data_IF_257807237472
#
_entry.id   IF_257807237472
#
_cell.length_a   1.000
_cell.length_b   1.000
_cell.length_c   1.000
_cell.angle_alpha   90.00
_cell.angle_beta   90.00
_cell.angle_gamma   90.00
#
_symmetry.space_group_name_H-M   'P 1'
#
loop_
_entity.id
_entity.type
_entity.pdbx_description
1 polymer ?
#
# COMPACT_ATOMS: atom_id res chain seq x y z
N UNK A 1 -21.53 28.48 3.63
CA UNK A 1 -20.67 28.14 4.55
C UNK A 1 -19.32 27.61 3.27
N UNK A 2 -18.18 28.29 3.62
CA UNK A 2 -17.19 27.51 2.87
C UNK A 2 -16.81 25.78 2.94
N UNK A 3 -16.59 25.26 2.10
CA UNK A 3 -16.49 23.64 2.59
C UNK A 3 -15.57 23.29 3.12
N UNK A 4 -15.59 22.76 4.04
CA UNK A 4 -14.13 22.50 5.55
C UNK A 4 -14.09 20.84 5.02
N UNK A 5 -13.06 20.77 3.90
CA UNK A 5 -12.58 19.38 3.87
C UNK A 5 -11.93 18.59 4.90
N UNK A 6 -11.71 19.40 6.44
CA UNK A 6 -11.05 18.01 7.71
C UNK A 6 -12.12 17.44 8.04
N UNK A 7 -13.80 18.52 7.52
CA UNK A 7 -14.83 17.46 8.14
C UNK A 7 -15.69 16.93 7.31
N UNK A 8 -15.10 16.59 6.22
CA UNK A 8 -15.71 16.02 5.15
C UNK A 8 -14.96 14.59 5.46
N UNK A 9 -16.28 13.84 4.53
CA UNK A 9 -16.13 12.25 4.32
C UNK A 9 -15.38 11.94 3.09
N UNK A 10 -14.52 11.55 3.39
CA UNK A 10 -13.50 10.96 1.93
C UNK A 10 -13.77 9.29 1.78
N UNK A 11 -14.04 9.49 0.40
CA UNK A 11 -14.16 8.19 -0.29
C UNK A 11 -13.09 7.87 -1.08
N UNK A 12 -12.81 6.53 -1.52
CA UNK A 12 -11.99 6.05 -2.11
C UNK A 12 -12.63 5.23 -3.06
N UNK A 13 -12.69 4.76 -4.49
CA UNK A 13 -13.11 3.44 -5.21
C UNK A 13 -13.52 2.47 -4.45
N UNK A 14 -12.15 1.83 -3.47
CA UNK A 14 -12.29 0.77 -2.29
C UNK A 14 -13.11 1.01 -1.14
N UNK A 15 -13.56 2.07 -0.92
CA UNK A 15 -14.25 2.47 0.35
C UNK A 15 -15.74 2.48 0.10
N UNK A 16 -15.94 3.07 -0.86
CA UNK A 16 -17.38 3.19 -1.53
C UNK A 16 -17.73 1.54 -2.25
N UNK A 17 -16.68 0.62 -2.93
CA UNK A 17 -17.41 -0.83 -2.84
C UNK A 17 -17.56 -1.76 -1.75
N UNK A 18 -16.81 -1.45 -1.03
CA UNK A 18 -16.57 -1.96 0.37
C UNK A 18 -18.27 -1.18 1.03
N UNK A 19 -18.76 -0.19 1.12
CA UNK A 19 -19.73 -0.08 1.86
C UNK A 19 -21.23 -0.66 0.79
N UNK A 20 -21.15 -0.63 -0.87
CA UNK A 20 -21.91 -1.40 -1.47
C UNK A 20 -22.11 -2.83 -1.19
N UNK A 21 -21.07 -3.64 -0.78
CA UNK A 21 -21.26 -5.16 -0.43
C UNK A 21 -21.57 -4.70 1.01
N UNK A 22 -20.97 -3.93 2.08
CA UNK A 22 -21.27 -4.42 3.23
C UNK A 22 -21.40 -3.13 4.14
N UNK A 23 -22.29 -1.98 4.58
CA UNK A 23 -21.81 -0.59 5.23
C UNK A 23 -21.48 -0.96 6.41
N UNK A 24 -21.56 -2.36 7.16
CA UNK A 24 -20.82 -2.93 8.86
C UNK A 24 -19.51 -2.97 7.92
N UNK A 25 -18.94 -3.38 7.12
CA UNK A 25 -17.39 -3.78 6.86
C UNK A 25 -16.91 -2.44 6.61
N UNK A 26 -17.59 -1.31 5.83
CA UNK A 26 -17.00 -0.37 5.20
C UNK A 26 -16.68 0.45 6.65
N UNK A 27 -17.47 0.33 7.40
CA UNK A 27 -17.33 1.42 8.75
C UNK A 27 -16.17 0.22 9.71
N UNK A 28 -15.90 -0.78 9.82
CA UNK A 28 -14.97 -1.08 10.74
C UNK A 28 -13.62 -1.16 10.00
N UNK A 29 -13.46 -1.38 8.41
CA UNK A 29 -12.40 -1.31 7.41
C UNK A 29 -11.74 0.44 7.53
N UNK A 30 -12.99 1.41 7.26
CA UNK A 30 -12.31 2.60 7.13
C UNK A 30 -12.63 3.87 8.32
N UNK A 31 -13.71 3.60 8.99
CA UNK A 31 -14.27 4.63 10.03
C UNK A 31 -13.49 4.37 11.09
N UNK A 32 -13.88 3.12 11.60
CA UNK A 32 -14.02 2.80 12.96
C UNK A 32 -11.95 2.34 13.45
N UNK A 33 -11.76 3.17 14.72
CA UNK A 33 -10.55 3.56 15.29
C UNK A 33 -10.67 2.60 17.01
N UNK A 34 -9.36 2.77 17.31
CA UNK A 34 -9.26 2.14 18.48
C UNK A 34 -9.28 3.05 19.51
N UNK A 35 -10.68 2.89 20.57
CA UNK A 35 -10.79 3.95 21.59
C UNK A 35 -10.15 4.24 22.40
N UNK A 36 -9.01 3.46 22.61
CA UNK A 36 -7.69 3.34 23.36
C UNK A 36 -6.63 4.74 22.81
N UNK A 37 -6.20 4.21 21.70
CA UNK A 37 -5.33 4.69 20.95
C UNK A 37 -5.76 6.07 20.43
N UNK A 38 -7.04 6.07 19.53
CA UNK A 38 -7.59 6.73 18.10
C UNK A 38 -6.86 6.08 17.18
N UNK A 39 -5.95 5.54 17.14
CA UNK A 39 -5.38 4.74 15.34
C UNK A 39 -6.33 3.88 14.70
N UNK A 40 -5.97 3.75 13.87
CA UNK A 40 -7.26 3.27 12.45
C UNK A 40 -6.42 1.53 12.70
N UNK A 41 -7.47 0.61 12.64
CA UNK A 41 -6.99 -0.86 13.12
C UNK A 41 -6.80 -1.50 11.50
N UNK A 42 -5.81 -1.94 11.40
CA UNK A 42 -5.81 -2.95 10.15
C UNK A 42 -5.07 -4.42 10.90
N UNK A 43 -5.65 -5.49 9.94
CA UNK A 43 -5.42 -6.60 10.80
C UNK A 43 -3.98 -7.08 9.49
N UNK A 44 -3.34 -7.52 9.36
CA UNK A 44 -1.90 -7.93 9.15
C UNK A 44 -1.89 -9.15 8.91
N UNK A 45 -1.97 -9.41 7.16
CA UNK A 45 -2.06 -11.14 6.70
C UNK A 45 -1.03 -10.93 5.52
N UNK A 46 -0.72 -12.59 5.51
CA UNK A 46 0.08 -12.71 4.63
C UNK A 46 0.46 -12.31 3.42
N UNK A 47 -0.64 -11.78 2.74
CA UNK A 47 -0.92 -11.67 1.34
C UNK A 47 -0.26 -10.23 1.46
N UNK A 48 -1.12 -9.43 2.34
CA UNK A 48 -0.97 -8.06 2.42
C UNK A 48 0.27 -7.87 2.63
N UNK A 49 1.61 -8.79 3.72
CA UNK A 49 2.44 -8.40 4.20
C UNK A 49 3.90 -8.52 2.69
N UNK A 50 3.08 -9.55 1.94
CA UNK A 50 4.56 -9.78 0.76
C UNK A 50 3.40 -8.65 -0.32
N UNK A 51 2.58 -7.63 0.05
CA UNK A 51 2.34 -6.47 -1.73
C UNK A 51 3.02 -5.91 -1.04
N UNK A 52 3.35 -5.48 0.73
CA UNK A 52 3.39 -4.16 1.28
C UNK A 52 5.27 -4.12 0.76
N UNK A 53 5.47 -4.97 0.85
CA UNK A 53 7.37 -5.14 0.88
C UNK A 53 8.19 -5.17 -0.77
N UNK A 54 6.62 -6.22 -2.00
CA UNK A 54 6.81 -5.71 -3.12
C UNK A 54 6.83 -4.13 -3.48
N UNK A 55 5.60 -3.45 -3.23
CA UNK A 55 5.29 -1.96 -3.26
C UNK A 55 6.56 -1.03 -2.81
N UNK A 56 7.22 -1.48 -1.52
CA UNK A 56 8.40 -0.70 -0.68
C UNK A 56 9.09 -0.40 -2.14
N UNK A 57 10.04 -1.61 -2.12
CA UNK A 57 10.80 -1.85 -2.86
C UNK A 57 10.74 -1.44 -4.69
N UNK A 58 9.54 -1.17 -4.95
CA UNK A 58 9.48 -1.09 -6.28
C UNK A 58 9.49 0.81 -5.59
N UNK A 59 8.95 1.41 -4.87
CA UNK A 59 8.83 2.61 -4.47
C UNK A 59 9.70 3.27 -4.10
N UNK A 60 10.82 3.06 -3.87
CA UNK A 60 12.17 3.33 -3.13
C UNK A 60 12.92 3.41 -4.76
N UNK A 61 12.85 2.77 -5.62
CA UNK A 61 13.60 2.49 -7.04
C UNK A 61 12.60 3.63 -7.77
N UNK A 62 11.67 3.93 -7.72
CA UNK A 62 11.40 5.20 -8.53
C UNK A 62 11.80 6.51 -7.84
N UNK A 63 12.30 6.40 -6.60
CA UNK A 63 13.22 7.39 -5.89
C UNK A 63 14.50 7.81 -6.79
N UNK A 64 15.39 6.61 -7.35
CA UNK A 64 16.36 6.39 -7.88
C UNK A 64 16.73 6.88 -9.21
N UNK A 65 18.08 7.88 -9.83
CA UNK A 65 17.97 8.22 -11.09
C UNK A 65 17.64 6.77 -12.16
N UNK A 66 17.29 6.84 -13.38
CA UNK A 66 16.78 5.39 -14.22
C UNK A 66 18.37 5.15 -14.68
N UNK A 67 19.32 5.37 -14.62
CA UNK A 67 20.52 4.49 -14.55
C UNK A 67 21.28 3.42 -13.22
N UNK A 68 20.42 4.13 -12.17
CA UNK A 68 20.60 3.68 -10.61
C UNK A 68 19.93 2.74 -10.54
N UNK A 69 18.59 2.59 -11.21
CA UNK A 69 17.62 1.92 -10.16
C UNK A 69 17.76 0.38 -10.30
N UNK A 70 18.46 -0.06 -11.23
CA UNK A 70 18.64 -1.47 -11.50
C UNK A 70 20.21 -2.17 -10.87
N UNK A 71 21.04 -0.90 -10.55
CA UNK A 71 22.14 -1.40 -9.97
C UNK A 71 22.50 -1.47 -8.62
N UNK A 72 21.62 -1.27 -7.90
CA UNK A 72 21.23 -1.94 -6.48
C UNK A 72 20.50 -3.04 -6.43
N UNK A 73 20.60 -4.06 -6.32
CA UNK A 73 20.43 -5.45 -6.87
C UNK A 73 19.00 -5.62 -5.59
N UNK A 74 18.04 -5.01 -6.61
CA UNK A 74 16.53 -5.40 -5.91
C UNK A 74 16.01 -6.22 -4.85
N UNK A 75 16.39 -7.58 -5.48
CA UNK A 75 16.40 -8.54 -4.20
C UNK A 75 17.26 -8.88 -3.04
N UNK A 76 18.26 -7.99 -2.88
CA UNK A 76 18.78 -8.01 -1.53
C UNK A 76 18.20 -6.89 -0.69
N UNK A 77 17.78 -5.55 -1.70
CA UNK A 77 16.54 -4.73 -1.13
C UNK A 77 15.27 -5.42 -0.24
N UNK A 78 14.61 -6.46 -1.27
CA UNK A 78 13.79 -7.04 -0.85
C UNK A 78 13.78 -7.98 0.22
N UNK A 79 15.01 -8.86 0.52
CA UNK A 79 15.44 -9.71 1.75
C UNK A 79 15.23 -8.85 3.07
N UNK A 80 16.32 -7.79 2.84
CA UNK A 80 16.21 -6.51 3.98
C UNK A 80 15.06 -6.17 4.29
N UNK A 81 13.96 -5.39 3.36
CA UNK A 81 12.70 -5.05 3.93
C UNK A 81 11.79 -6.26 4.94
N UNK A 82 12.17 -7.93 4.12
CA UNK A 82 11.33 -8.36 4.59
C UNK A 82 11.31 -8.90 5.91
N UNK A 83 12.61 -8.70 6.79
CA UNK A 83 12.75 -8.61 8.16
C UNK A 83 11.99 -7.78 8.86
N UNK A 84 11.22 -6.58 8.49
CA UNK A 84 10.65 -6.37 9.10
C UNK A 84 9.27 -6.86 9.11
N UNK A 85 8.75 -8.13 8.61
CA UNK A 85 7.41 -8.66 7.94
C UNK A 85 7.52 -10.19 9.05
N UNK A 86 8.47 -10.63 9.18
CA UNK A 86 8.78 -11.56 9.12
C UNK A 86 7.52 -12.64 10.91
N UNK A 87 7.29 -13.68 10.88
CA UNK A 87 6.36 -14.05 11.89
C UNK A 87 5.14 -13.53 12.02
N UNK A 88 4.96 -13.64 12.92
CA UNK A 88 3.51 -12.62 13.89
C UNK A 88 3.25 -11.40 13.26
N UNK A 89 4.37 -10.63 12.70
CA UNK A 89 4.50 -9.24 12.52
C UNK A 89 4.16 -9.19 10.92
N UNK A 90 3.69 -10.22 10.40
CA UNK A 90 3.39 -10.31 8.66
C UNK A 90 2.32 -11.24 8.78
N UNK A 91 1.59 -11.27 9.62
CA UNK A 91 0.28 -12.44 10.29
C UNK A 91 0.82 -14.07 9.38
N UNK A 92 2.34 -14.29 9.75
CA UNK A 92 2.38 -15.47 9.43
C UNK A 92 1.89 -16.90 10.75
N UNK A 93 1.62 -17.43 10.67
CA UNK A 93 1.08 -18.44 11.38
C UNK A 93 2.21 -19.67 11.83
N UNK A 94 3.28 -19.63 10.99
CA UNK A 94 4.35 -21.34 10.50
C UNK A 94 4.83 -20.33 9.53
N UNK A 95 6.48 -21.42 9.47
CA UNK A 95 7.58 -20.37 8.51
C UNK A 95 7.05 -21.03 7.20
N UNK A 96 6.21 -22.26 7.16
CA UNK A 96 6.65 -22.79 5.62
C UNK A 96 5.35 -21.59 4.64
N UNK A 97 4.68 -21.71 5.28
CA UNK A 97 3.39 -20.34 4.40
C UNK A 97 4.18 -19.17 4.82
N UNK A 98 5.35 -18.61 5.76
CA UNK A 98 6.14 -17.27 5.48
C UNK A 98 6.80 -17.66 4.61
N UNK A 99 7.86 -18.77 4.49
CA UNK A 99 8.83 -18.84 3.09
C UNK A 99 8.19 -18.87 1.98
N UNK A 100 6.62 -19.83 1.69
CA UNK A 100 6.32 -19.99 0.72
C UNK A 100 5.82 -18.52 0.11
N UNK A 101 5.32 -17.41 0.47
CA UNK A 101 5.17 -15.66 0.76
C UNK A 101 6.25 -15.27 -0.29
N UNK A 102 7.39 -15.71 0.95
CA UNK A 102 9.09 -15.12 0.78
C UNK A 102 9.19 -14.82 -0.92
N UNK A 103 9.22 -16.62 -0.55
CA UNK A 103 9.84 -17.08 -2.48
C UNK A 103 8.95 -16.45 -3.49
N UNK A 104 7.59 -16.57 -3.51
CA UNK A 104 6.38 -15.28 -4.32
C UNK A 104 6.77 -14.38 -4.24
N UNK A 105 7.33 -13.51 -3.25
CA UNK A 105 7.82 -11.94 -3.11
C UNK A 105 9.24 -11.88 -4.20
N UNK A 106 10.19 -13.13 -4.20
CA UNK A 106 11.25 -13.26 -4.93
C UNK A 106 10.72 -12.94 -6.36
N UNK A 107 10.00 -14.18 -6.75
CA UNK A 107 9.70 -14.38 -8.18
C UNK A 107 9.29 -12.72 -9.02
N UNK A 108 8.62 -11.87 -7.73
CA UNK A 108 7.47 -11.02 -8.24
C UNK A 108 8.57 -9.95 -8.64
N UNK A 109 9.74 -9.96 -7.64
CA UNK A 109 10.80 -8.75 -7.73
C UNK A 109 12.02 -9.26 -9.20
N UNK A 110 12.33 -10.69 -9.08
CA UNK A 110 13.06 -11.48 -10.45
C UNK A 110 12.29 -10.61 -11.36
N UNK A 111 10.57 -10.82 -11.87
CA UNK A 111 9.97 -10.63 -12.68
C UNK A 111 10.26 -9.06 -13.28
N UNK A 112 10.20 -8.24 -12.00
CA UNK A 112 10.57 -6.69 -12.42
C UNK A 112 12.17 -6.26 -13.21
N UNK A 113 13.20 -7.14 -12.58
CA UNK A 113 14.07 -7.16 -13.21
C UNK A 113 14.71 -7.60 -15.12
N UNK A 114 13.79 -8.52 -15.00
CA UNK A 114 13.32 -9.10 -16.26
C UNK A 114 12.65 -8.56 -17.47
N UNK A 115 11.37 -8.01 -16.80
CA UNK A 115 10.76 -6.69 -17.64
C UNK A 115 10.52 -6.05 -16.83
N UNK A 116 11.17 -5.20 -17.01
CA UNK A 116 11.42 -3.43 -16.26
C UNK A 116 10.23 -2.52 -16.79
N UNK A 117 9.80 -2.64 -17.74
CA UNK A 117 8.71 -1.87 -18.47
C UNK A 117 8.49 -0.35 -17.36
N UNK A 118 7.69 0.45 -17.53
CA UNK A 118 7.70 1.75 -17.39
C UNK A 118 9.08 2.13 -15.97
N UNK A 119 8.96 1.22 -15.29
CA UNK A 119 10.46 1.54 -14.14
C UNK A 119 11.53 1.78 -14.65
N UNK A 120 11.83 1.14 -15.67
CA UNK A 120 12.86 1.55 -16.48
C UNK A 120 13.25 2.96 -17.28
N UNK A 121 12.31 3.84 -17.29
CA UNK A 121 11.89 4.79 -17.71
C UNK A 121 11.20 6.45 -17.51
N UNK A 122 12.62 7.29 -17.60
CA UNK A 122 11.96 8.49 -16.47
C UNK A 122 10.33 8.93 -16.54
N UNK A 123 10.39 9.17 -15.57
CA UNK A 123 8.91 9.25 -14.70
C UNK A 123 8.99 11.12 -14.35
N UNK A 124 7.70 11.73 -14.88
CA UNK A 124 7.57 13.01 -14.23
C UNK A 124 7.10 13.02 -12.86
N UNK A 125 7.36 13.66 -11.89
CA UNK A 125 6.83 13.44 -10.44
C UNK A 125 6.35 14.77 -10.36
N UNK A 126 4.86 14.39 -10.21
CA UNK A 126 4.37 15.45 -9.80
C UNK A 126 4.24 16.26 -8.80
N UNK A 127 4.33 17.84 -8.61
CA UNK A 127 4.82 18.34 -7.06
C UNK A 127 3.65 18.76 -6.52
N UNK A 128 2.66 18.37 -6.48
CA UNK A 128 1.07 18.52 -5.79
C UNK A 128 0.87 18.05 -4.92
N UNK A 129 0.06 18.26 -4.07
CA UNK A 129 -0.72 18.15 -2.67
C UNK A 129 -1.66 17.05 -3.53
N UNK A 130 -2.11 15.27 -2.44
CA UNK A 130 -2.95 15.01 -3.40
C UNK A 130 -4.63 15.46 -3.56
N UNK A 131 -4.33 15.34 -5.08
CA UNK A 131 -5.71 15.95 -5.50
C UNK A 131 -7.02 15.17 -5.10
N UNK A 132 -8.29 16.23 -4.83
CA UNK A 132 -9.53 15.47 -4.20
C UNK A 132 -10.59 16.82 -5.17
N UNK A 133 -11.66 16.08 -4.90
CA UNK A 133 -12.71 16.67 -5.39
C UNK A 133 -14.03 16.60 -4.75
N UNK A 134 -15.10 17.46 -5.03
CA UNK A 134 -15.94 17.56 -3.85
C UNK A 134 -17.17 16.62 -4.99
N UNK A 135 -17.68 15.20 -4.33
CA UNK A 135 -18.50 14.67 -4.68
C UNK A 135 -19.54 14.92 -4.63
N UNK A 136 -19.75 15.73 -3.30
CA UNK A 136 -20.97 16.34 -3.32
C UNK A 136 -20.92 17.63 -1.93
N UNK A 137 -20.87 18.74 -1.96
CA UNK A 137 -20.67 19.56 -1.14
C UNK A 137 -21.91 19.73 -0.30
N UNK A 138 -23.15 19.33 -0.55
CA UNK A 138 -24.31 19.22 0.40
C UNK A 138 -24.05 18.07 1.26
N UNK A 139 -23.48 17.07 1.07
CA UNK A 139 -23.47 16.14 1.54
C UNK A 139 -22.28 16.02 2.92
N UNK A 140 -21.13 17.11 2.07
CA UNK A 140 -19.69 17.26 2.80
C UNK A 140 -18.71 15.53 2.21
N UNK A 141 -19.03 15.63 0.94
CA UNK A 141 -18.38 14.13 0.22
C UNK A 141 -16.91 15.02 -0.99
N UNK A 142 -15.95 14.33 -0.21
CA UNK A 142 -14.92 14.14 -0.90
C UNK A 142 -14.51 12.86 -1.35
#
# INVERSE_FOLDING_TARGET
MTPDKYSAVWVSHTSINDFRQCPRAYFLKHVYKDPKTGHKIKIMTPPLALGQIVHEVIEEMSTLPTQDRFKKIPMDRYDELWKKITGKKGGFFDRDTEDKYKRRGREMIARITKHPGPIAEKAVKIKESLPYYWLSEEENII
#
